data_IF_357511734938
#
_entry.id   IF_357511734938
#
_cell.length_a   1.000
_cell.length_b   1.000
_cell.length_c   1.000
_cell.angle_alpha   90.00
_cell.angle_beta   90.00
_cell.angle_gamma   90.00
#
_symmetry.space_group_name_H-M   'P 1'
#
loop_
_entity.id
_entity.type
_entity.pdbx_description
1 polymer ?
#
# COMPACT_ATOMS: atom_id res chain seq x y z
N UNK A 1 45.44 9.10 20.48
CA UNK A 1 45.93 10.14 19.73
C UNK A 1 45.03 10.15 18.29
N UNK A 2 44.79 11.08 17.38
CA UNK A 2 45.20 12.55 17.26
C UNK A 2 43.59 12.85 16.56
N UNK A 3 43.19 14.15 17.79
CA UNK A 3 42.19 15.27 17.46
C UNK A 3 42.79 16.10 16.07
N UNK A 4 42.02 16.03 15.21
CA UNK A 4 42.25 17.13 13.86
C UNK A 4 41.12 17.93 14.28
N UNK A 5 41.60 19.37 15.07
CA UNK A 5 40.95 20.30 14.90
C UNK A 5 40.87 21.46 13.64
N UNK A 6 39.89 21.51 13.31
CA UNK A 6 40.23 22.61 11.97
C UNK A 6 39.76 24.14 12.13
N UNK A 7 40.41 24.51 12.73
CA UNK A 7 40.35 26.22 13.28
C UNK A 7 39.85 26.91 11.52
N UNK A 8 38.36 27.49 11.68
CA UNK A 8 38.05 28.25 10.27
C UNK A 8 37.67 29.76 11.18
N UNK A 9 38.64 30.42 11.12
CA UNK A 9 38.22 32.11 11.92
C UNK A 9 38.01 32.86 10.28
N UNK A 10 36.55 33.10 10.31
CA UNK A 10 35.90 33.60 9.65
C UNK A 10 35.49 35.48 9.91
N UNK A 11 36.38 36.55 10.00
CA UNK A 11 36.27 37.13 9.92
C UNK A 11 34.88 37.91 9.46
N UNK A 12 33.60 38.26 10.56
CA UNK A 12 32.46 39.16 10.24
C UNK A 12 32.69 40.46 8.84
N UNK A 13 31.98 40.32 8.32
CA UNK A 13 31.36 41.62 7.50
C UNK A 13 29.87 41.76 7.45
N UNK A 14 29.79 42.37 8.50
CA UNK A 14 28.10 42.88 8.81
C UNK A 14 27.64 43.91 7.58
N UNK A 15 26.77 42.91 6.57
CA UNK A 15 25.92 43.96 5.70
C UNK A 15 24.57 43.56 6.09
N UNK A 16 23.73 45.26 6.65
CA UNK A 16 22.72 45.27 6.77
C UNK A 16 22.20 45.48 5.36
N UNK A 17 21.53 43.97 5.14
CA UNK A 17 20.50 43.86 3.96
C UNK A 17 19.66 43.56 4.21
N UNK A 18 18.33 44.52 4.33
CA UNK A 18 17.21 44.17 4.46
C UNK A 18 16.75 42.92 3.82
N UNK A 19 16.84 41.51 3.54
CA UNK A 19 16.39 40.29 3.43
C UNK A 19 15.28 40.23 4.06
N UNK A 20 14.22 40.08 3.85
CA UNK A 20 12.94 38.89 3.92
C UNK A 20 13.55 37.61 3.62
N UNK A 21 14.10 36.79 5.05
CA UNK A 21 14.46 35.73 5.35
C UNK A 21 12.84 34.70 4.23
N UNK A 22 13.09 33.75 3.75
CA UNK A 22 12.26 32.79 3.48
C UNK A 22 11.91 31.68 4.56
N UNK A 23 11.33 32.40 5.17
CA UNK A 23 10.63 31.53 6.87
C UNK A 23 10.42 30.28 6.08
N UNK A 24 11.50 29.45 6.12
CA UNK A 24 10.73 27.87 5.51
C UNK A 24 12.10 27.27 4.92
N UNK A 25 12.54 26.47 5.55
CA UNK A 25 13.53 25.09 5.29
C UNK A 25 13.25 24.62 3.89
N UNK A 26 13.78 23.61 3.03
CA UNK A 26 13.15 23.02 1.99
C UNK A 26 12.41 22.06 1.99
N UNK A 27 12.38 21.73 3.64
CA UNK A 27 10.97 20.51 4.02
C UNK A 27 9.44 21.23 3.77
N UNK A 28 9.95 22.98 4.79
CA UNK A 28 8.59 23.45 4.88
C UNK A 28 8.03 23.87 3.32
N UNK A 29 8.85 24.65 2.17
CA UNK A 29 8.66 24.73 0.94
C UNK A 29 7.64 23.68 0.24
N UNK A 30 8.46 22.26 0.45
CA UNK A 30 7.69 20.85 -0.15
C UNK A 30 6.54 20.55 0.96
N UNK A 31 6.26 20.72 1.91
CA UNK A 31 5.03 20.69 2.84
C UNK A 31 4.18 21.16 2.28
N UNK A 32 4.24 22.88 2.44
CA UNK A 32 3.12 23.58 1.63
C UNK A 32 3.04 23.33 -0.18
N UNK A 33 3.67 22.61 -1.18
CA UNK A 33 3.40 22.43 -2.07
C UNK A 33 2.73 21.12 -2.10
N UNK A 34 2.72 19.95 -1.12
CA UNK A 34 1.85 19.02 -0.94
C UNK A 34 0.57 19.11 -0.76
N UNK A 35 0.92 20.49 0.21
CA UNK A 35 -0.78 20.60 0.93
C UNK A 35 -1.34 21.45 -0.23
N UNK A 36 -0.99 22.43 -1.16
CA UNK A 36 -1.55 23.08 -2.20
C UNK A 36 -2.11 22.09 -3.07
N UNK A 37 -0.73 21.28 -3.45
CA UNK A 37 -1.11 19.97 -4.69
C UNK A 37 -2.63 19.09 -4.29
N UNK A 38 -2.88 18.72 -2.65
CA UNK A 38 -4.11 18.28 -1.95
C UNK A 38 -5.22 18.86 -2.09
N UNK A 39 -5.29 20.41 -1.62
CA UNK A 39 -6.33 21.01 -1.82
C UNK A 39 -6.81 21.43 -3.06
N UNK A 40 -5.62 21.02 -4.28
CA UNK A 40 -5.90 21.76 -6.02
C UNK A 40 -6.41 20.18 -6.44
N UNK A 41 -6.13 18.99 -5.98
CA UNK A 41 -6.72 17.59 -6.47
C UNK A 41 -7.88 17.47 -5.32
N UNK A 42 -8.64 18.01 -4.76
CA UNK A 42 -9.36 17.62 -4.10
C UNK A 42 -11.08 18.85 -4.61
N UNK A 43 -9.96 20.04 -5.04
CA UNK A 43 -10.91 20.99 -5.20
C UNK A 43 -11.24 20.52 -6.72
N UNK A 44 -10.78 19.98 -7.98
CA UNK A 44 -10.92 19.37 -9.01
C UNK A 44 -11.73 18.30 -9.13
N UNK A 45 -11.54 17.27 -8.42
CA UNK A 45 -12.31 16.26 -8.08
C UNK A 45 -13.84 16.55 -7.54
N UNK A 46 -13.54 17.42 -6.52
CA UNK A 46 -15.16 17.68 -6.11
C UNK A 46 -15.45 18.70 -7.58
N UNK A 47 -15.40 19.08 -8.04
CA UNK A 47 -15.78 20.18 -9.06
C UNK A 47 -16.45 18.85 -9.97
N UNK A 48 -15.25 17.72 -10.50
CA UNK A 48 -15.96 16.90 -11.40
C UNK A 48 -17.26 15.97 -10.72
N UNK A 49 -17.02 15.50 -9.84
CA UNK A 49 -17.68 14.68 -9.13
C UNK A 49 -19.35 15.68 -9.25
N UNK A 50 -19.50 16.86 -8.60
CA UNK A 50 -20.44 17.62 -8.52
C UNK A 50 -21.04 17.87 -10.18
N UNK A 51 -20.35 17.90 -10.94
CA UNK A 51 -21.10 18.10 -12.37
C UNK A 51 -21.41 16.59 -13.22
N UNK A 52 -20.97 15.93 -12.89
CA UNK A 52 -21.42 14.78 -13.01
C UNK A 52 -22.99 14.40 -12.50
N UNK A 53 -22.67 14.29 -10.67
CA UNK A 53 -23.90 14.03 -10.30
C UNK A 53 -25.15 15.53 -11.12
N UNK A 54 -24.75 16.39 -11.65
CA UNK A 54 -26.03 17.46 -12.02
C UNK A 54 -26.51 16.73 -13.41
N UNK A 55 -25.56 16.53 -13.82
CA UNK A 55 -26.01 16.04 -15.52
C UNK A 55 -26.82 14.72 -15.19
N UNK A 56 -26.48 13.60 -14.33
CA UNK A 56 -27.03 12.53 -13.89
C UNK A 56 -28.54 12.82 -13.00
N UNK A 57 -28.72 13.45 -12.20
CA UNK A 57 -30.07 14.18 -11.85
C UNK A 57 -30.73 14.22 -13.17
N UNK A 58 -30.53 14.61 -13.80
CA UNK A 58 -31.15 15.30 -15.60
C UNK A 58 -31.47 13.80 -15.61
N UNK A 59 -30.65 13.56 -16.56
CA UNK A 59 -30.86 11.99 -17.30
C UNK A 59 -30.77 10.85 -16.57
N UNK A 60 -30.58 10.62 -15.53
CA UNK A 60 -30.33 9.06 -14.75
C UNK A 60 -30.70 9.33 -13.39
N UNK A 61 -31.97 9.78 -12.92
CA UNK A 61 -32.30 9.98 -11.42
C UNK A 61 -32.05 9.18 -10.50
N UNK A 62 -32.71 7.78 -11.31
CA UNK A 62 -31.97 7.27 -10.33
C UNK A 62 -30.33 6.52 -9.32
N UNK A 63 -29.66 6.39 -10.81
CA UNK A 63 -28.41 6.73 -10.53
C UNK A 63 -27.57 7.83 -9.69
N UNK A 64 -28.16 9.27 -10.43
CA UNK A 64 -27.78 10.10 -9.13
C UNK A 64 -28.30 9.85 -7.67
N UNK A 65 -29.32 9.26 -7.70
CA UNK A 65 -29.58 8.69 -5.74
C UNK A 65 -28.51 7.79 -5.22
N UNK A 66 -28.53 6.48 -6.08
CA UNK A 66 -27.41 5.37 -5.91
C UNK A 66 -26.07 5.95 -5.41
N UNK A 67 -25.44 7.14 -6.93
CA UNK A 67 -24.13 7.86 -6.54
C UNK A 67 -24.17 8.56 -4.72
N UNK A 68 -25.11 8.96 -4.91
CA UNK A 68 -25.40 9.71 -3.22
C UNK A 68 -25.48 8.61 -1.80
N UNK A 69 -25.98 8.05 -2.28
CA UNK A 69 -25.92 6.64 -1.39
C UNK A 69 -24.72 6.13 -1.21
N UNK A 70 -23.81 5.67 -2.26
CA UNK A 70 -22.69 5.31 -2.26
C UNK A 70 -21.64 6.63 -1.17
N UNK A 71 -21.81 7.62 -2.11
CA UNK A 71 -20.84 8.89 -1.42
C UNK A 71 -20.93 8.61 0.04
N UNK A 72 -22.38 9.08 0.79
CA UNK A 72 -22.45 8.72 2.36
C UNK A 72 -21.91 7.63 2.76
N UNK A 73 -21.96 6.33 2.13
CA UNK A 73 -21.40 5.07 2.78
C UNK A 73 -19.70 5.36 2.48
N UNK A 74 -19.83 5.89 1.16
CA UNK A 74 -17.96 5.85 1.87
C UNK A 74 -17.72 6.86 2.80
N UNK A 75 -18.00 8.00 2.59
CA UNK A 75 -17.80 8.87 3.80
C UNK A 75 -17.79 8.34 5.17
N UNK A 76 -18.75 7.54 5.32
CA UNK A 76 -19.14 6.97 6.65
C UNK A 76 -18.18 5.68 7.14
N UNK A 77 -17.72 5.09 5.97
CA UNK A 77 -16.24 4.17 6.00
C UNK A 77 -15.29 5.19 6.58
N UNK A 78 -14.76 5.96 5.49
CA UNK A 78 -13.80 7.19 5.65
C UNK A 78 -13.46 7.82 7.31
N UNK A 79 -14.86 7.74 7.85
CA UNK A 79 -14.84 8.30 9.19
C UNK A 79 -14.25 6.96 9.86
N UNK A 80 -15.27 6.33 10.14
CA UNK A 80 -15.45 5.32 10.70
C UNK A 80 -13.82 4.90 10.74
N UNK A 81 -12.94 4.45 9.43
CA UNK A 81 -11.54 4.35 9.09
C UNK A 81 -10.36 5.32 10.22
N UNK A 82 -10.75 6.89 9.98
CA UNK A 82 -9.84 7.46 10.92
C UNK A 82 -10.02 7.50 12.22
N UNK A 83 -11.28 7.24 12.33
CA UNK A 83 -11.43 7.11 14.16
C UNK A 83 -10.71 6.14 14.28
N UNK A 84 -10.42 4.87 13.92
CA UNK A 84 -9.54 3.71 14.06
C UNK A 84 -8.39 4.03 13.73
N UNK A 85 -7.98 4.84 13.05
CA UNK A 85 -6.25 5.47 13.12
C UNK A 85 -5.92 4.67 12.26
N UNK A 86 -6.35 4.90 10.60
CA UNK A 86 -6.32 4.73 9.31
C UNK A 86 -4.70 5.70 9.31
N UNK A 87 -4.94 6.68 9.18
CA UNK A 87 -3.93 7.61 9.34
C UNK A 87 -2.53 7.24 10.06
N UNK A 88 -2.57 7.01 11.15
CA UNK A 88 -1.81 7.00 12.63
C UNK A 88 -0.94 5.90 12.54
N UNK A 89 -1.39 4.91 11.81
CA UNK A 89 -0.87 3.34 11.91
C UNK A 89 -0.15 3.52 10.21
N UNK A 90 -0.25 4.50 9.41
CA UNK A 90 0.34 4.21 8.17
C UNK A 90 2.28 4.61 8.30
N UNK A 91 2.59 5.37 9.20
CA UNK A 91 4.07 4.99 9.58
C UNK A 91 4.44 3.79 10.39
N UNK A 92 4.11 3.25 10.54
CA UNK A 92 3.87 1.52 12.06
C UNK A 92 4.17 0.65 10.81
N UNK A 93 3.37 1.14 9.70
CA UNK A 93 3.24 -0.23 8.23
C UNK A 93 4.77 0.01 7.40
N UNK A 94 5.30 1.27 7.48
CA UNK A 94 6.40 1.38 6.97
C UNK A 94 7.57 0.70 7.44
N UNK A 95 7.43 1.02 8.72
CA UNK A 95 8.76 0.29 9.66
C UNK A 95 8.76 -1.29 9.37
N UNK A 96 7.63 -1.67 9.39
CA UNK A 96 7.13 -3.37 8.72
C UNK A 96 7.56 -3.62 7.50
N UNK A 97 7.40 -2.70 6.60
CA UNK A 97 7.75 -3.00 4.95
C UNK A 97 9.17 -3.51 4.76
N UNK A 98 10.13 -2.86 5.98
CA UNK A 98 11.51 -2.57 5.76
C UNK A 98 12.09 -3.55 6.96
N UNK A 99 11.05 -4.33 7.85
CA UNK A 99 11.84 -5.29 8.89
C UNK A 99 12.53 -6.30 8.06
N UNK A 100 12.09 -7.49 7.25
CA UNK A 100 12.82 -8.46 6.51
C UNK A 100 14.21 -7.98 5.96
N UNK A 101 14.09 -7.01 5.65
CA UNK A 101 15.94 -6.87 5.62
C UNK A 101 16.49 -6.18 6.78
N UNK A 102 16.30 -5.55 7.63
CA UNK A 102 16.76 -4.82 8.86
C UNK A 102 17.11 -6.11 9.98
N UNK A 103 16.33 -7.43 9.50
CA UNK A 103 16.52 -8.23 10.58
C UNK A 103 17.66 -9.44 10.08
N UNK A 104 18.56 -9.40 8.76
CA UNK A 104 19.46 -10.17 8.39
C UNK A 104 20.76 -10.05 8.91
N UNK A 105 20.72 -8.84 10.12
CA UNK A 105 21.55 -8.96 11.10
C UNK A 105 21.74 -9.42 12.71
N UNK A 106 20.60 -9.73 12.69
CA UNK A 106 19.80 -10.12 14.46
C UNK A 106 19.29 -11.78 14.61
N UNK A 107 20.24 -12.62 15.35
CA UNK A 107 20.15 -13.64 15.87
C UNK A 107 18.81 -14.84 15.50
N UNK A 108 17.98 -14.65 14.89
CA UNK A 108 16.53 -15.05 13.98
C UNK A 108 17.22 -14.84 12.62
N UNK A 109 17.17 -16.06 11.66
CA UNK A 109 17.61 -15.51 9.82
C UNK A 109 16.64 -15.90 9.47
N UNK A 110 16.12 -15.09 8.90
CA UNK A 110 14.81 -14.66 8.03
C UNK A 110 14.23 -16.31 7.63
N UNK A 111 14.74 -16.83 7.02
CA UNK A 111 14.63 -18.54 7.08
C UNK A 111 13.78 -19.15 7.93
N UNK A 112 14.09 -18.88 8.94
CA UNK A 112 13.81 -19.45 10.40
C UNK A 112 12.07 -19.11 10.46
N UNK A 113 11.54 -17.57 10.44
CA UNK A 113 10.12 -17.01 10.37
C UNK A 113 9.63 -17.17 9.37
N UNK A 114 10.41 -17.30 7.93
CA UNK A 114 9.08 -17.90 6.52
C UNK A 114 9.18 -19.57 7.00
N UNK A 115 10.11 -20.22 7.59
CA UNK A 115 10.01 -21.90 7.61
C UNK A 115 8.46 -21.67 8.68
N UNK A 116 8.83 -21.25 9.57
CA UNK A 116 7.57 -21.48 11.03
C UNK A 116 6.24 -20.79 10.41
N UNK A 117 6.78 -19.44 9.71
CA UNK A 117 4.96 -19.11 8.98
C UNK A 117 4.57 -19.61 7.94
N UNK A 118 5.12 -20.70 7.33
CA UNK A 118 4.48 -21.54 6.43
C UNK A 118 4.21 -22.95 7.24
N UNK A 119 4.25 -23.10 8.71
CA UNK A 119 3.53 -23.90 9.67
C UNK A 119 1.97 -23.26 9.49
N UNK A 120 1.21 -24.61 8.89
CA UNK A 120 -0.51 -24.51 9.14
C UNK A 120 -0.83 -23.98 10.51
N UNK A 121 0.19 -24.09 11.67
CA UNK A 121 -0.23 -23.01 12.89
C UNK A 121 0.91 -22.35 13.00
N UNK A 122 0.94 -21.04 13.00
CA UNK A 122 2.17 -19.88 13.49
C UNK A 122 2.08 -19.86 15.01
N UNK A 123 2.58 -19.94 15.69
CA UNK A 123 2.76 -19.58 17.10
C UNK A 123 1.70 -18.23 17.12
N UNK A 124 2.15 -17.44 16.04
CA UNK A 124 1.94 -15.69 15.90
C UNK A 124 1.06 -15.48 14.56
N UNK A 125 -0.05 -15.79 14.27
CA UNK A 125 -0.34 -15.53 13.10
C UNK A 125 -0.62 -14.15 13.23
N UNK A 126 -0.53 -13.21 13.62
CA UNK A 126 -0.51 -11.63 12.97
C UNK A 126 0.70 -11.53 12.59
N UNK A 127 1.88 -11.59 13.51
CA UNK A 127 3.16 -11.79 12.82
C UNK A 127 3.31 -12.38 11.32
N UNK A 128 3.18 -13.70 11.52
CA UNK A 128 2.93 -14.26 9.86
C UNK A 128 2.40 -13.58 8.69
N UNK A 129 1.40 -13.07 8.76
CA UNK A 129 0.06 -12.60 8.30
C UNK A 129 1.07 -11.17 7.49
N UNK A 130 1.43 -10.25 8.66
CA UNK A 130 2.23 -9.15 8.38
C UNK A 130 3.53 -9.54 7.61
N UNK A 131 3.96 -10.31 7.95
CA UNK A 131 5.82 -10.89 6.88
C UNK A 131 4.95 -11.58 5.78
N UNK A 132 4.06 -12.17 5.09
CA UNK A 132 3.50 -12.67 3.92
C UNK A 132 3.30 -11.20 3.14
N UNK A 133 2.29 -10.28 4.06
CA UNK A 133 2.01 -9.25 3.45
C UNK A 133 3.15 -8.49 2.73
N UNK A 134 4.05 -8.40 3.61
CA UNK A 134 4.78 -7.59 2.88
C UNK A 134 6.10 -7.77 1.87
N UNK A 135 6.23 -9.92 2.09
CA UNK A 135 6.75 -10.25 0.88
C UNK A 135 5.97 -9.91 -0.34
N UNK A 136 4.84 -10.39 0.10
CA UNK A 136 4.41 -10.14 -1.29
C UNK A 136 4.05 -9.29 -2.10
N UNK A 137 4.26 -7.28 -1.17
CA UNK A 137 4.42 -6.26 -1.83
C UNK A 137 6.14 -6.51 -2.12
N UNK A 138 6.75 -6.70 -1.87
CA UNK A 138 7.93 -6.60 -2.09
C UNK A 138 8.46 -7.21 -3.31
N UNK A 139 7.75 -8.72 -3.84
CA UNK A 139 7.50 -9.46 -4.99
C UNK A 139 7.24 -8.88 -5.92
N UNK A 140 6.05 -7.86 -5.55
CA UNK A 140 5.09 -7.30 -6.73
C UNK A 140 6.03 -6.08 -6.99
N UNK A 141 6.84 -5.22 -6.34
CA UNK A 141 7.71 -4.13 -6.51
C UNK A 141 9.17 -4.97 -7.50
N UNK A 142 9.56 -6.13 -6.87
CA UNK A 142 10.96 -6.74 -7.66
C UNK A 142 9.72 -7.02 -8.91
N UNK A 143 8.71 -7.74 -9.62
CA UNK A 143 7.72 -8.06 -10.64
C UNK A 143 7.96 -6.61 -11.49
N UNK A 144 7.54 -5.75 -10.58
CA UNK A 144 7.29 -4.52 -11.71
C UNK A 144 8.79 -3.86 -12.14
N UNK A 145 9.68 -3.98 -11.59
CA UNK A 145 10.66 -3.34 -11.97
C UNK A 145 11.51 -4.32 -12.81
N UNK A 146 11.65 -5.41 -12.84
CA UNK A 146 11.73 -6.69 -13.93
C UNK A 146 10.70 -6.42 -14.94
N UNK A 147 9.54 -6.01 -14.96
CA UNK A 147 9.03 -5.95 -16.22
C UNK A 147 9.08 -4.98 -16.86
N UNK A 148 9.66 -3.41 -16.47
CA UNK A 148 9.95 -2.66 -16.47
C UNK A 148 10.76 -2.15 -17.30
N UNK A 149 12.29 -3.89 -17.22
CA UNK A 149 13.32 -4.11 -17.48
C UNK A 149 13.02 -4.41 -18.94
N UNK A 150 12.51 -5.75 -18.77
CA UNK A 150 12.03 -6.22 -20.20
C UNK A 150 11.34 -6.00 -21.43
N UNK A 151 10.38 -4.65 -20.89
CA UNK A 151 9.71 -3.59 -21.86
C UNK A 151 10.83 -2.90 -23.45
N UNK A 152 9.88 -3.37 -24.20
CA UNK A 152 10.06 -2.98 -25.21
C UNK A 152 9.57 -1.38 -25.95
N UNK A 153 7.99 -1.05 -24.53
CA UNK A 153 7.15 0.00 -25.38
C UNK A 153 8.52 1.54 -24.53
N UNK A 154 7.27 2.41 -25.04
CA UNK A 154 8.22 3.78 -24.65
C UNK A 154 8.03 3.97 -23.46
N UNK A 155 9.54 3.79 -22.85
CA UNK A 155 9.98 4.42 -21.66
C UNK A 155 8.93 5.02 -20.11
N UNK A 156 8.32 6.17 -20.88
CA UNK A 156 7.40 6.59 -19.75
C UNK A 156 5.83 5.86 -19.51
N UNK A 157 5.62 5.21 -20.74
CA UNK A 157 4.52 4.45 -20.78
C UNK A 157 4.52 3.27 -19.50
N UNK A 158 5.66 2.72 -20.12
CA UNK A 158 6.11 1.59 -18.95
C UNK A 158 6.38 1.86 -17.61
N UNK A 159 6.97 2.90 -17.87
CA UNK A 159 7.32 3.74 -16.30
C UNK A 159 6.38 3.92 -15.64
N UNK A 160 5.26 4.67 -15.83
CA UNK A 160 3.90 5.02 -15.70
C UNK A 160 3.26 4.06 -15.20
N UNK A 161 2.88 2.98 -15.88
CA UNK A 161 2.27 1.59 -15.73
C UNK A 161 2.85 0.97 -14.11
N UNK A 162 4.05 0.95 -14.36
CA UNK A 162 5.12 0.17 -13.29
C UNK A 162 5.04 0.81 -11.76
N UNK A 163 4.88 1.99 -11.88
CA UNK A 163 4.08 3.17 -10.81
C UNK A 163 3.35 2.81 -10.40
N UNK A 164 2.46 2.59 -11.18
CA UNK A 164 0.65 2.92 -11.12
C UNK A 164 0.71 1.25 -9.96
N UNK A 165 1.29 0.03 -10.34
CA UNK A 165 0.84 -1.46 -9.70
C UNK A 165 1.80 -1.07 -8.78
N UNK A 166 2.57 -0.47 -8.36
CA UNK A 166 3.66 -0.03 -7.20
C UNK A 166 2.67 0.40 -6.33
N UNK A 167 1.70 1.47 -6.56
CA UNK A 167 1.22 2.27 -6.02
C UNK A 167 0.21 1.45 -5.30
N UNK A 168 -0.84 1.01 -6.29
CA UNK A 168 -1.69 0.03 -5.98
C UNK A 168 -1.34 -0.90 -5.20
N UNK A 169 -0.38 -1.69 -5.02
CA UNK A 169 -0.12 -3.06 -4.64
C UNK A 169 0.03 -2.26 -3.47
N UNK A 170 0.91 -1.29 -2.94
CA UNK A 170 1.57 -0.35 -1.51
C UNK A 170 -0.22 -0.30 -1.12
N UNK A 171 -1.15 0.40 -1.68
CA UNK A 171 -2.55 0.60 -0.78
C UNK A 171 -3.51 -0.89 -0.56
N UNK A 172 -3.04 -1.66 -1.25
CA UNK A 172 -3.82 -3.02 -1.05
C UNK A 172 -2.94 -3.80 0.51
N UNK A 173 -1.58 -3.40 0.09
CA UNK A 173 -0.93 -4.06 1.30
C UNK A 173 -0.88 -3.28 2.78
N UNK A 174 -1.07 -2.24 2.48
CA UNK A 174 -1.21 -1.21 3.40
C UNK A 174 -3.02 -1.37 4.10
N UNK A 175 -3.88 -1.43 3.32
CA UNK A 175 -4.84 -1.79 3.73
C UNK A 175 -5.35 -3.17 4.54
N UNK A 176 -4.78 -3.94 4.22
CA UNK A 176 -5.24 -5.31 4.75
C UNK A 176 -4.01 -5.28 6.10
N UNK A 177 -2.93 -4.69 6.20
CA UNK A 177 -2.62 -4.72 7.48
C UNK A 177 -3.00 -3.70 8.33
N UNK A 178 -3.48 -2.91 7.77
CA UNK A 178 -4.76 -2.00 8.98
C UNK A 178 -5.69 -2.60 9.41
N UNK A 179 -7.18 -3.22 8.12
CA UNK A 179 -7.76 -4.10 8.75
C UNK A 179 -7.77 -5.45 9.55
N UNK A 180 -6.42 -5.50 9.01
CA UNK A 180 -6.40 -7.64 10.27
C UNK A 180 -5.43 -7.34 11.38
N UNK A 181 -4.92 -5.71 11.07
CA UNK A 181 -3.52 -5.58 12.32
C UNK A 181 -4.35 -4.94 13.60
N UNK A 182 -4.71 -4.16 12.91
CA UNK A 182 -5.13 -2.65 13.52
C UNK A 182 -6.62 -2.41 13.92
N UNK A 183 -7.33 -2.85 13.53
CA UNK A 183 -9.13 -2.58 13.56
C UNK A 183 -9.59 -3.69 14.43
N UNK A 184 -9.13 -5.03 14.46
CA UNK A 184 -9.75 -5.92 15.14
C UNK A 184 -11.13 -5.77 15.46
N UNK A 185 -11.89 -5.26 13.88
CA UNK A 185 -13.17 -5.39 13.87
C UNK A 185 -13.39 -6.94 12.80
N UNK A 186 -14.36 -7.74 13.36
CA UNK A 186 -14.90 -8.87 12.58
C UNK A 186 -15.46 -8.41 11.54
N UNK A 187 -16.26 -7.73 10.92
CA UNK A 187 -16.97 -7.27 9.57
C UNK A 187 -15.63 -6.58 9.03
N UNK A 188 -15.02 -5.71 9.10
CA UNK A 188 -14.14 -5.24 8.60
C UNK A 188 -12.87 -6.12 7.82
N UNK A 189 -12.90 -7.24 8.94
CA UNK A 189 -12.01 -8.63 8.17
C UNK A 189 -12.39 -9.57 7.26
N UNK A 190 -13.57 -9.91 7.61
CA UNK A 190 -14.70 -10.35 6.33
C UNK A 190 -15.03 -9.24 5.16
N UNK A 191 -14.89 -8.43 5.07
CA UNK A 191 -13.97 -7.62 3.62
C UNK A 191 -13.13 -7.37 3.14
N UNK A 192 -11.49 -7.45 4.22
CA UNK A 192 -10.69 -7.71 3.21
C UNK A 192 -10.39 -8.98 2.92
N UNK A 193 -10.75 -10.15 3.65
CA UNK A 193 -10.64 -11.21 3.23
C UNK A 193 -11.15 -11.85 1.84
N UNK A 194 -12.39 -11.30 1.58
CA UNK A 194 -13.12 -11.34 0.46
C UNK A 194 -12.33 -10.92 -0.81
N UNK A 195 -11.88 -9.54 -0.51
CA UNK A 195 -10.99 -8.98 -1.19
C UNK A 195 -9.72 -9.64 -1.68
N UNK A 196 -9.07 -9.84 -0.73
CA UNK A 196 -7.85 -10.87 -0.81
C UNK A 196 -7.87 -12.34 -1.86
N UNK A 197 -9.50 -12.97 -1.41
CA UNK A 197 -9.86 -14.22 -2.27
C UNK A 197 -9.70 -13.61 -3.55
N UNK A 198 -10.84 -12.78 -3.98
CA UNK A 198 -10.90 -11.91 -5.36
C UNK A 198 -9.56 -11.82 -6.12
N UNK A 199 -8.62 -11.20 -5.26
CA UNK A 199 -7.49 -10.92 -5.67
C UNK A 199 -6.41 -11.97 -6.28
N UNK A 200 -6.58 -13.29 -5.02
CA UNK A 200 -5.77 -14.34 -5.30
C UNK A 200 -6.23 -15.38 -6.44
N UNK A 201 -7.39 -14.97 -6.71
CA UNK A 201 -8.48 -15.73 -7.96
C UNK A 201 -7.73 -14.74 -9.26
N UNK A 202 -7.74 -13.64 -9.66
CA UNK A 202 -7.15 -13.06 -10.56
C UNK A 202 -5.84 -13.23 -10.35
N UNK A 203 -4.96 -13.02 -9.94
CA UNK A 203 -3.30 -13.54 -10.11
C UNK A 203 -3.36 -15.05 -10.52
N UNK A 204 -3.91 -15.57 -9.95
CA UNK A 204 -4.38 -17.42 -10.52
C UNK A 204 -4.84 -16.94 -11.86
N UNK A 205 -6.02 -16.57 -12.55
CA UNK A 205 -6.15 -16.11 -13.85
C UNK A 205 -5.12 -15.66 -14.54
N UNK A 206 -4.50 -14.56 -14.05
CA UNK A 206 -3.47 -14.05 -15.15
C UNK A 206 -1.92 -15.12 -15.00
N UNK A 207 -1.93 -15.67 -13.80
CA UNK A 207 -1.12 -16.69 -14.48
C UNK A 207 -1.55 -17.99 -15.50
N UNK A 208 -2.63 -18.18 -15.36
CA UNK A 208 -3.67 -19.23 -16.65
C UNK A 208 -3.35 -18.29 -17.92
N UNK A 209 -3.12 -17.37 -18.19
CA UNK A 209 -3.71 -16.76 -19.25
C UNK A 209 -1.87 -16.49 -19.55
N UNK A 210 -1.03 -16.08 -18.63
CA UNK A 210 0.28 -16.28 -19.40
C UNK A 210 1.01 -17.45 -19.64
N UNK A 211 0.50 -18.99 -18.84
CA UNK A 211 0.77 -19.80 -19.48
C UNK A 211 0.33 -20.32 -20.85
N UNK A 212 -0.77 -19.66 -20.99
CA UNK A 212 -1.97 -20.28 -22.82
C UNK A 212 -1.10 -19.05 -23.58
N UNK A 213 -0.02 -18.43 -23.04
CA UNK A 213 0.65 -17.44 -24.20
C UNK A 213 2.48 -17.98 -24.24
N UNK A 214 2.21 -18.65 -23.53
CA UNK A 214 3.85 -19.03 -23.45
C UNK A 214 4.81 -19.25 -24.55
N UNK A 215 4.31 -19.27 -25.53
CA UNK A 215 5.12 -19.56 -26.78
C UNK A 215 5.71 -18.31 -27.00
N UNK A 216 5.10 -17.06 -26.78
CA UNK A 216 5.59 -15.47 -26.44
C UNK A 216 6.87 -15.61 -25.85
N UNK A 217 8.17 -15.15 -26.51
CA UNK A 217 9.07 -15.50 -25.03
C UNK A 217 9.23 -14.96 -24.30
N UNK A 218 8.62 -13.70 -23.89
CA UNK A 218 8.53 -13.03 -22.55
C UNK A 218 7.69 -13.53 -21.64
N UNK A 219 6.56 -14.61 -22.03
CA UNK A 219 5.25 -14.61 -21.31
C UNK A 219 5.97 -15.58 -20.09
N UNK A 220 6.93 -16.31 -19.94
CA UNK A 220 7.84 -16.93 -19.22
C UNK A 220 8.43 -16.53 -17.74
N UNK A 221 8.39 -15.06 -18.00
CA UNK A 221 9.16 -14.01 -16.83
C UNK A 221 8.01 -13.91 -16.01
N UNK A 222 6.76 -13.60 -17.22
CA UNK A 222 5.68 -12.94 -16.31
C UNK A 222 4.56 -14.05 -15.73
N UNK A 223 4.59 -15.39 -16.41
CA UNK A 223 3.96 -16.78 -16.04
C UNK A 223 4.72 -17.05 -14.48
N UNK A 224 5.98 -17.24 -14.15
CA UNK A 224 6.69 -17.16 -13.10
C UNK A 224 6.16 -16.29 -11.85
N UNK A 225 6.46 -14.97 -12.34
CA UNK A 225 5.99 -13.98 -11.29
C UNK A 225 4.61 -13.79 -10.73
N UNK A 226 3.35 -14.83 -11.75
CA UNK A 226 2.36 -14.53 -11.67
C UNK A 226 2.04 -15.68 -10.81
N UNK A 227 2.46 -16.97 -10.67
CA UNK A 227 2.98 -17.65 -9.71
C UNK A 227 3.33 -17.77 -8.26
N UNK A 228 4.37 -16.94 -8.24
CA UNK A 228 4.76 -17.32 -7.30
C UNK A 228 3.54 -15.67 -6.44
N UNK A 229 3.50 -14.75 -7.00
CA UNK A 229 2.41 -14.12 -6.37
C UNK A 229 1.10 -14.57 -5.91
N UNK A 230 0.80 -15.29 -6.50
CA UNK A 230 -0.61 -15.91 -6.32
C UNK A 230 -0.28 -17.10 -4.85
N UNK A 231 0.93 -17.94 -5.12
CA UNK A 231 1.20 -18.28 -4.08
C UNK A 231 1.36 -17.89 -2.53
N UNK A 232 2.36 -16.45 -2.73
CA UNK A 232 2.38 -15.67 -1.21
C UNK A 232 0.74 -15.39 -1.30
N UNK A 233 0.03 -14.88 -2.17
CA UNK A 233 -1.31 -14.31 -1.90
C UNK A 233 -2.54 -15.17 -1.21
N UNK A 234 -1.80 -16.37 -1.39
CA UNK A 234 -2.82 -17.38 -0.68
C UNK A 234 -2.02 -17.84 0.63
N UNK A 235 -0.69 -17.53 1.26
CA UNK A 235 -0.22 -17.91 2.08
C UNK A 235 -0.85 -16.01 3.26
N UNK A 236 -0.78 -15.11 2.12
CA UNK A 236 -1.32 -13.93 3.00
C UNK A 236 -3.06 -13.95 3.51
N UNK A 237 -3.84 -14.89 2.34
CA UNK A 237 -5.47 -15.43 2.79
C UNK A 237 -5.58 -16.01 3.58
N UNK A 238 -4.66 -17.43 3.72
CA UNK A 238 -4.68 -18.21 4.96
C UNK A 238 -4.35 -17.48 6.38
N UNK A 239 -3.53 -17.04 6.39
CA UNK A 239 -3.34 -16.08 7.60
C UNK A 239 -4.31 -15.04 8.31
N UNK A 240 -4.55 -14.45 7.27
CA UNK A 240 -6.27 -13.75 6.81
C UNK A 240 -7.24 -14.29 7.74
N UNK A 241 -7.64 -15.84 7.38
CA UNK A 241 -8.70 -16.27 7.82
C UNK A 241 -8.85 -16.76 9.17
N UNK A 242 -7.27 -17.42 9.60
CA UNK A 242 -7.05 -17.51 10.63
C UNK A 242 -6.95 -16.46 11.74
N UNK A 243 -6.60 -15.25 11.68
CA UNK A 243 -7.14 -14.13 12.01
C UNK A 243 -8.50 -13.31 12.26
N UNK A 244 -9.63 -13.65 11.15
CA UNK A 244 -10.90 -13.64 10.98
C UNK A 244 -11.51 -14.19 11.99
N UNK A 245 -10.97 -15.86 11.35
CA UNK A 245 -11.39 -16.40 12.84
C UNK A 245 -11.52 -16.33 13.93
N UNK A 246 -10.41 -16.02 14.76
CA UNK A 246 -9.91 -16.08 16.01
C UNK A 246 -10.54 -14.87 16.44
N UNK A 247 -11.15 -13.50 16.03
CA UNK A 247 -12.07 -12.59 16.58
C UNK A 247 -13.29 -13.19 16.94
N UNK A 248 -13.42 -13.01 18.33
CA UNK A 248 -14.77 -13.63 18.56
C UNK A 248 -16.22 -12.57 18.26
N UNK A 249 -17.27 -13.89 17.68
CA UNK A 249 -18.65 -12.93 16.90
C UNK A 249 -19.36 -11.63 18.20
N UNK A 250 -19.79 -10.66 17.75
CA UNK A 250 -20.28 -9.91 18.81
C UNK A 250 -21.19 -10.48 19.96
N UNK A 251 -22.31 -11.61 19.05
CA UNK A 251 -23.14 -12.35 19.38
C UNK A 251 -22.41 -13.32 20.93
N UNK A 252 -21.39 -13.34 21.01
CA UNK A 252 -20.37 -14.04 21.81
C UNK A 252 -20.26 -13.06 23.06
N UNK A 253 -19.95 -11.70 22.77
CA UNK A 253 -19.89 -11.04 23.80
C UNK A 253 -20.62 -9.76 24.32
N UNK A 254 -22.06 -10.21 23.88
CA UNK A 254 -23.47 -9.82 25.09
C UNK A 254 -23.61 -11.19 26.13
#
# INVERSE_FOLDING_TARGET
MRKIGVWCNSKGIAMEGGGQKPSGGPLESFRASVDSAREKIATSTAKSIGGCKESLKTHNPKLALKLEETENAVKKVSSEFDELGFWTNYKNYNVELFRPFKRADASKPLLSEIKGSLSLKPENPKMAFVLWNVLAFWLGVIGAVLMFLVSDALVLASLAYAASRMFVGYCFAYLFYFIFICTDKKKWMLFGFVAILLYVLLTVYGAYNSAAHITEGDAVLELVLNILYSAFNIIVCYHAYHLYKGVPSQAEML
#
